data_IF_483994020926
#
_entry.id   IF_483994020926
#
_cell.length_a   1.000
_cell.length_b   1.000
_cell.length_c   1.000
_cell.angle_alpha   90.00
_cell.angle_beta   90.00
_cell.angle_gamma   90.00
#
_symmetry.space_group_name_H-M   'P 1'
#
loop_
_entity.id
_entity.type
_entity.pdbx_description
1 polymer ?
#
# COMPACT_ATOMS: atom_id res chain seq x y z
N UNK A 1 27.71 0.50 -42.24
CA UNK A 1 27.25 0.96 -40.73
C UNK A 1 28.27 0.81 -39.61
N UNK A 2 28.76 1.49 -39.15
CA UNK A 2 29.33 0.50 -37.88
C UNK A 2 28.32 0.64 -36.88
N UNK A 3 27.76 -0.06 -35.59
CA UNK A 3 27.07 -0.49 -34.92
C UNK A 3 27.87 0.18 -33.67
N UNK A 4 27.56 1.35 -33.70
CA UNK A 4 28.03 2.35 -32.09
C UNK A 4 27.70 0.91 -31.04
N UNK A 5 28.74 0.44 -30.34
CA UNK A 5 28.50 -0.42 -29.72
C UNK A 5 28.54 0.75 -28.20
N UNK A 6 27.37 1.12 -28.31
CA UNK A 6 26.95 1.75 -26.86
C UNK A 6 26.59 0.68 -25.41
N UNK A 7 27.67 0.29 -25.36
CA UNK A 7 27.85 -0.99 -24.63
C UNK A 7 28.66 -0.38 -22.51
N UNK A 8 29.38 0.70 -23.16
CA UNK A 8 29.76 1.39 -21.38
C UNK A 8 29.09 1.76 -20.63
N UNK A 9 28.35 0.96 -20.11
CA UNK A 9 28.05 0.92 -18.42
C UNK A 9 29.03 2.11 -18.06
N UNK A 10 28.24 3.54 -17.58
CA UNK A 10 28.95 3.97 -17.00
C UNK A 10 28.94 4.17 -15.48
N UNK A 11 29.70 3.29 -15.02
CA UNK A 11 29.52 3.22 -13.46
C UNK A 11 30.67 4.80 -13.02
N UNK A 12 30.02 4.93 -12.32
CA UNK A 12 30.74 6.07 -11.08
C UNK A 12 31.54 5.95 -10.29
N UNK A 13 32.76 6.59 -9.79
CA UNK A 13 33.35 5.90 -8.79
C UNK A 13 32.56 5.22 -7.57
N UNK A 14 33.21 4.23 -7.09
CA UNK A 14 32.37 3.60 -5.76
C UNK A 14 32.25 4.87 -4.76
N UNK A 15 33.28 5.63 -4.21
CA UNK A 15 33.42 6.49 -3.33
C UNK A 15 31.86 7.70 -3.70
N UNK A 16 31.38 8.41 -5.04
CA UNK A 16 30.30 8.90 -5.83
C UNK A 16 29.16 7.92 -5.26
N UNK A 17 29.42 6.99 -5.76
CA UNK A 17 27.93 5.55 -5.46
C UNK A 17 27.74 5.96 -3.98
N UNK A 18 28.66 5.65 -2.77
CA UNK A 18 28.48 5.68 -1.40
C UNK A 18 27.87 7.14 -0.99
N UNK A 19 28.82 7.83 -1.40
CA UNK A 19 28.16 9.63 -1.09
C UNK A 19 26.74 9.59 -1.26
N UNK A 20 26.37 9.60 -2.71
CA UNK A 20 25.13 9.56 -3.68
C UNK A 20 24.04 9.08 -2.15
N UNK A 21 24.13 7.17 -2.22
CA UNK A 21 23.33 6.51 -1.73
C UNK A 21 22.86 6.97 -0.33
N UNK A 22 23.91 7.43 -0.06
CA UNK A 22 23.99 8.06 1.78
C UNK A 22 23.67 9.29 2.02
N UNK A 23 23.54 10.37 1.00
CA UNK A 23 22.62 11.33 0.96
C UNK A 23 21.21 11.54 0.83
N UNK A 24 20.97 10.59 -0.50
CA UNK A 24 19.29 10.17 -0.50
C UNK A 24 18.80 9.35 0.51
N UNK A 25 19.81 8.49 1.36
CA UNK A 25 19.02 7.34 2.08
C UNK A 25 18.72 8.53 3.45
N UNK A 26 19.96 9.51 3.94
CA UNK A 26 19.14 10.80 5.21
C UNK A 26 18.58 11.63 4.42
N UNK A 27 18.39 11.91 3.50
CA UNK A 27 17.04 12.95 3.42
C UNK A 27 15.95 12.26 3.21
N UNK A 28 15.19 11.19 2.41
CA UNK A 28 14.02 10.20 2.51
C UNK A 28 14.25 10.02 4.09
N UNK A 29 14.97 9.64 5.13
CA UNK A 29 14.55 9.37 6.35
C UNK A 29 14.18 10.33 7.51
N UNK A 30 14.65 11.62 6.70
CA UNK A 30 14.34 12.99 7.15
C UNK A 30 12.92 12.81 6.69
N UNK A 31 12.63 13.07 5.70
CA UNK A 31 11.42 13.16 4.84
C UNK A 31 10.42 12.36 6.05
N UNK A 32 10.16 11.22 5.77
CA UNK A 32 9.86 9.79 6.47
C UNK A 32 9.75 10.96 7.61
N UNK A 33 10.58 11.05 8.47
CA UNK A 33 10.38 11.18 9.94
C UNK A 33 9.76 12.33 10.10
N UNK A 34 9.31 13.47 9.08
CA UNK A 34 8.64 14.78 9.15
C UNK A 34 6.80 14.07 8.82
N UNK A 35 6.87 13.26 7.87
CA UNK A 35 5.46 12.43 7.28
C UNK A 35 4.93 11.46 7.81
N UNK A 36 5.83 10.91 8.36
CA UNK A 36 5.71 9.54 9.46
C UNK A 36 4.88 10.13 10.74
N UNK A 37 3.40 9.25 11.01
CA UNK A 37 2.58 8.67 11.55
C UNK A 37 2.67 9.47 12.99
N UNK A 38 1.99 10.50 13.74
CA UNK A 38 2.36 10.98 15.53
C UNK A 38 2.21 9.74 16.03
N UNK A 39 2.85 9.86 17.55
CA UNK A 39 2.65 8.48 18.52
C UNK A 39 1.19 8.95 18.86
N UNK A 40 0.62 9.81 18.95
CA UNK A 40 -1.03 9.92 19.31
C UNK A 40 -1.85 9.39 18.31
N UNK A 41 -1.35 9.40 17.09
CA UNK A 41 -2.15 9.21 15.57
C UNK A 41 -2.39 7.65 15.71
N UNK A 42 -0.94 7.28 16.19
CA UNK A 42 -0.46 5.23 15.71
C UNK A 42 -1.48 4.95 16.96
N UNK A 43 -1.05 5.36 18.19
CA UNK A 43 -1.92 4.90 19.32
C UNK A 43 -3.42 4.80 18.98
N UNK A 44 -4.10 5.97 18.64
CA UNK A 44 -5.81 5.71 17.77
C UNK A 44 -6.24 4.89 17.08
N UNK A 45 -5.01 5.02 15.98
CA UNK A 45 -4.82 3.50 15.37
C UNK A 45 -5.30 2.71 15.42
N UNK A 46 -4.28 2.00 16.31
CA UNK A 46 -4.30 0.81 17.74
C UNK A 46 -5.05 0.41 18.21
N UNK A 47 -6.09 1.70 19.05
CA UNK A 47 -7.55 1.27 19.66
C UNK A 47 -8.05 1.18 18.87
N UNK A 48 -8.44 1.81 17.68
CA UNK A 48 -9.14 1.27 16.62
C UNK A 48 -9.48 0.15 16.12
N UNK A 49 -8.70 -0.29 15.96
CA UNK A 49 -7.62 -1.73 15.33
C UNK A 49 -8.69 -2.83 16.11
N UNK A 50 -7.99 -2.79 17.80
CA UNK A 50 -8.52 -3.60 18.44
C UNK A 50 -10.23 -3.15 18.94
N UNK A 51 -10.66 -2.28 18.77
CA UNK A 51 -12.12 -2.15 18.80
C UNK A 51 -12.73 -2.95 17.38
N UNK A 52 -12.05 -2.82 16.02
CA UNK A 52 -12.78 -2.94 15.27
C UNK A 52 -12.65 -4.79 15.05
N UNK A 53 -11.66 -5.54 15.56
CA UNK A 53 -10.51 -7.56 15.91
C UNK A 53 -12.20 -7.55 17.13
N UNK A 54 -12.64 -6.75 17.65
CA UNK A 54 -13.73 -7.29 19.28
C UNK A 54 -15.08 -6.95 18.03
N UNK A 55 -15.32 -6.35 17.23
CA UNK A 55 -16.39 -6.20 16.48
C UNK A 55 -16.33 -7.28 15.12
N UNK A 56 -15.31 -7.69 14.84
CA UNK A 56 -15.10 -8.43 13.52
C UNK A 56 -15.15 -9.74 13.79
N UNK A 57 -14.63 -10.42 15.32
CA UNK A 57 -14.50 -11.67 16.26
C UNK A 57 -16.28 -12.17 15.76
N UNK A 58 -17.30 -11.13 15.32
CA UNK A 58 -18.77 -11.24 15.15
C UNK A 58 -19.37 -11.52 13.72
N UNK A 59 -18.48 -11.04 12.96
CA UNK A 59 -19.03 -11.27 11.12
C UNK A 59 -17.85 -11.85 10.49
N UNK A 60 -19.25 -12.56 9.42
CA UNK A 60 -18.54 -13.50 8.24
C UNK A 60 -17.09 -12.79 7.68
N UNK A 61 -16.11 -13.61 7.93
CA UNK A 61 -14.83 -13.00 7.24
C UNK A 61 -14.94 -13.04 6.09
N UNK A 62 -14.56 -12.47 4.97
CA UNK A 62 -14.16 -11.78 3.96
C UNK A 62 -13.93 -13.38 3.29
N UNK A 63 -14.58 -13.77 2.28
CA UNK A 63 -13.87 -15.14 1.90
C UNK A 63 -13.76 -14.60 -0.12
N UNK A 64 -12.48 -15.39 -0.11
CA UNK A 64 -11.88 -15.10 -2.04
C UNK A 64 -12.23 -15.96 -2.53
N UNK A 65 -12.69 -14.73 -3.21
CA UNK A 65 -13.54 -15.57 -4.68
C UNK A 65 -12.72 -16.56 -5.41
N UNK A 66 -12.99 -16.99 -6.20
CA UNK A 66 -12.37 -18.28 -6.68
C UNK A 66 -11.04 -17.41 -8.17
N UNK A 67 -12.17 -16.49 -9.10
CA UNK A 67 -10.90 -15.39 -9.84
C UNK A 67 -9.64 -15.11 -8.62
N UNK A 68 -9.68 -15.09 -7.46
CA UNK A 68 -8.90 -14.10 -6.53
C UNK A 68 -7.62 -14.80 -6.18
N UNK A 69 -8.64 -16.21 -5.85
CA UNK A 69 -7.20 -17.59 -6.13
C UNK A 69 -6.47 -17.83 -7.15
N UNK A 70 -6.93 -17.47 -8.58
CA UNK A 70 -6.43 -17.76 -9.35
C UNK A 70 -5.53 -16.26 -10.11
N UNK A 71 -5.37 -15.61 -9.95
CA UNK A 71 -4.92 -14.23 -9.60
C UNK A 71 -3.31 -14.59 -8.55
N UNK A 72 -3.91 -15.30 -7.24
CA UNK A 72 -3.08 -15.49 -6.43
C UNK A 72 -1.83 -16.44 -6.93
N UNK A 73 -2.12 -17.61 -7.28
CA UNK A 73 -1.76 -18.61 -7.81
C UNK A 73 -0.62 -18.36 -9.37
N UNK A 74 -1.59 -17.06 -10.27
CA UNK A 74 -0.50 -16.79 -11.02
C UNK A 74 0.72 -15.77 -10.53
N UNK A 75 0.63 -15.09 -9.81
CA UNK A 75 1.35 -14.76 -9.16
C UNK A 75 2.72 -15.74 -8.49
N UNK A 76 2.05 -16.69 -7.81
CA UNK A 76 2.71 -17.39 -6.77
C UNK A 76 3.74 -18.27 -8.24
N UNK A 77 2.71 -18.64 -8.88
CA UNK A 77 3.62 -19.22 -9.93
C UNK A 77 4.91 -19.02 -11.09
N UNK A 78 4.40 -17.25 -11.25
CA UNK A 78 5.45 -16.72 -12.03
C UNK A 78 6.73 -16.16 -11.37
N UNK A 79 6.52 -16.09 -9.64
CA UNK A 79 7.42 -15.86 -8.33
C UNK A 79 8.50 -17.17 -7.89
N UNK A 80 8.02 -17.88 -8.51
CA UNK A 80 8.46 -19.43 -7.81
C UNK A 80 9.11 -19.95 -9.36
N UNK A 81 8.97 -19.49 -10.46
CA UNK A 81 9.64 -19.60 -11.96
C UNK A 81 10.91 -18.73 -11.84
N UNK A 82 10.65 -17.13 -11.19
CA UNK A 82 11.81 -16.58 -11.09
C UNK A 82 12.91 -17.02 -10.31
N UNK A 83 12.55 -17.39 -8.77
CA UNK A 83 12.76 -18.04 -7.74
C UNK A 83 14.13 -18.99 -8.66
N UNK A 84 13.66 -20.02 -9.34
CA UNK A 84 14.25 -20.98 -9.63
C UNK A 84 15.27 -21.10 -11.04
N UNK A 85 14.86 -19.78 -11.80
CA UNK A 85 15.61 -19.09 -12.50
C UNK A 85 16.69 -18.30 -11.86
N UNK A 86 16.40 -17.62 -11.07
CA UNK A 86 17.74 -16.86 -10.36
C UNK A 86 18.53 -17.78 -9.42
N UNK A 87 18.19 -18.72 -9.00
CA UNK A 87 19.10 -19.69 -8.14
C UNK A 87 19.68 -20.60 -9.65
N UNK A 88 19.20 -20.88 -10.34
CA UNK A 88 19.80 -21.88 -11.82
C UNK A 88 20.51 -21.14 -12.21
N UNK A 89 21.20 -19.67 -12.24
CA UNK A 89 21.87 -18.83 -12.79
C UNK A 89 22.56 -17.85 -11.85
N UNK A 90 22.81 -19.39 -10.63
CA UNK A 90 23.46 -18.54 -8.93
C UNK A 90 23.79 -16.95 -8.85
N UNK A 91 22.54 -16.22 -9.38
CA UNK A 91 22.03 -15.00 -9.02
C UNK A 91 20.95 -14.66 -7.96
N UNK A 92 20.85 -15.37 -6.58
CA UNK A 92 19.89 -15.26 -5.79
C UNK A 92 19.39 -14.29 -5.45
N UNK A 93 20.30 -12.94 -4.89
CA UNK A 93 20.57 -11.81 -4.66
C UNK A 93 19.65 -10.75 -5.97
N UNK A 94 19.12 -11.00 -7.04
CA UNK A 94 18.57 -10.69 -7.62
C UNK A 94 16.74 -10.76 -7.30
N UNK A 95 16.60 -11.66 -6.38
CA UNK A 95 14.99 -11.96 -5.91
C UNK A 95 14.89 -10.69 -4.88
N UNK A 96 16.64 -9.81 -4.19
CA UNK A 96 15.58 -8.08 -3.72
C UNK A 96 15.50 -7.15 -4.77
N UNK A 97 14.91 -7.93 -6.29
CA UNK A 97 14.75 -6.49 -6.80
C UNK A 97 13.26 -6.49 -6.39
N UNK A 98 12.72 -5.39 -6.70
CA UNK A 98 11.38 -4.47 -5.87
C UNK A 98 10.38 -5.58 -6.57
N UNK A 99 10.67 -5.79 -7.96
CA UNK A 99 9.26 -6.59 -8.09
C UNK A 99 8.90 -7.61 -7.63
N UNK A 100 10.21 -8.95 -7.17
CA UNK A 100 9.98 -10.26 -6.65
C UNK A 100 9.56 -9.89 -5.01
N UNK A 101 10.13 -8.46 -4.25
CA UNK A 101 9.73 -8.18 -3.00
C UNK A 101 7.94 -7.98 -2.88
N UNK A 102 7.87 -7.05 -3.74
CA UNK A 102 6.05 -6.66 -4.49
C UNK A 102 5.31 -7.99 -4.49
N UNK A 103 6.44 -8.41 -5.33
CA UNK A 103 4.93 -9.61 -5.55
C UNK A 103 4.55 -9.87 -4.44
N UNK A 104 5.73 -10.69 -3.44
CA UNK A 104 5.52 -11.78 -2.51
C UNK A 104 4.51 -10.83 -1.51
N UNK A 105 4.91 -9.23 -1.51
CA UNK A 105 4.05 -8.58 -0.71
C UNK A 105 2.25 -9.14 -1.52
N UNK A 106 2.27 -8.74 -2.43
CA UNK A 106 0.97 -8.99 -3.08
C UNK A 106 0.22 -9.77 -2.73
N UNK A 107 0.74 -11.13 -3.19
CA UNK A 107 0.26 -12.32 -2.68
C UNK A 107 0.04 -12.61 -1.20
N UNK A 108 1.17 -12.19 -0.61
CA UNK A 108 0.15 -11.72 1.10
C UNK A 108 -0.50 -11.13 1.15
N UNK A 109 -1.00 -9.88 0.93
CA UNK A 109 -1.74 -9.35 0.77
C UNK A 109 -3.29 -9.69 0.19
N UNK A 110 -3.30 -10.43 -1.15
CA UNK A 110 -4.79 -11.10 -1.26
C UNK A 110 -4.94 -12.03 -0.99
N UNK A 111 -4.11 -13.43 -0.23
CA UNK A 111 -4.28 -14.51 0.27
C UNK A 111 -4.40 -14.35 1.56
N UNK A 112 -4.45 -13.33 2.40
CA UNK A 112 -4.64 -13.14 4.14
C UNK A 112 -6.19 -11.95 3.74
N UNK A 113 -7.41 -12.83 4.16
CA UNK A 113 -8.42 -12.44 4.34
C UNK A 113 -8.49 -11.24 5.22
N UNK A 114 -7.70 -11.46 6.13
CA UNK A 114 -7.47 -10.74 7.64
C UNK A 114 -6.47 -9.25 6.98
N UNK A 115 -5.95 -9.55 5.84
CA UNK A 115 -5.31 -8.18 5.92
C UNK A 115 -5.78 -7.35 5.69
N UNK A 116 -5.19 -5.87 6.49
CA UNK A 116 -5.57 -4.89 6.15
C UNK A 116 -5.38 -3.58 5.13
N UNK A 117 -5.76 -2.70 4.77
CA UNK A 117 -5.67 -1.83 3.70
C UNK A 117 -4.50 -1.21 3.73
N UNK A 118 -3.35 -1.38 4.68
CA UNK A 118 -2.29 -0.89 4.69
C UNK A 118 -1.27 -1.60 3.86
N UNK A 119 -1.22 -2.89 4.21
CA UNK A 119 -0.59 -3.91 3.20
C UNK A 119 -0.77 -3.62 1.80
N UNK A 120 -2.13 -3.39 1.26
CA UNK A 120 -2.36 -3.31 0.09
C UNK A 120 -1.72 -1.32 -0.49
N UNK A 121 -1.62 -0.92 -0.18
CA UNK A 121 -1.64 0.88 0.36
C UNK A 121 0.13 1.00 0.01
N UNK A 122 0.76 -0.32 1.05
CA UNK A 122 2.52 0.00 0.85
C UNK A 122 2.55 -0.59 -0.79
N UNK A 123 1.86 -1.38 -1.15
CA UNK A 123 2.02 -2.18 -2.75
C UNK A 123 1.81 -1.44 -3.88
N UNK A 124 0.46 -0.80 -3.49
CA UNK A 124 -0.20 0.07 -4.57
C UNK A 124 0.35 1.56 -4.90
N UNK A 125 1.20 2.28 -3.65
CA UNK A 125 2.09 3.48 -4.03
C UNK A 125 3.51 3.04 -4.17
N UNK A 126 3.70 1.60 -4.46
CA UNK A 126 4.97 1.60 -4.90
C UNK A 126 5.01 0.47 -5.95
N UNK A 127 3.60 1.01 -6.73
CA UNK A 127 3.43 0.91 -8.09
C UNK A 127 4.74 1.13 -9.20
N UNK A 128 5.42 2.52 -9.26
CA UNK A 128 6.42 3.27 -9.76
C UNK A 128 7.36 2.00 -10.30
N UNK A 129 7.83 0.83 -9.45
CA UNK A 129 8.58 0.09 -9.33
C UNK A 129 9.18 -0.92 -9.95
N UNK A 130 7.69 -1.81 -10.66
CA UNK A 130 7.38 -2.97 -11.63
C UNK A 130 6.91 -1.81 -12.99
N UNK A 131 6.21 -0.52 -12.60
CA UNK A 131 6.42 -0.17 -13.68
C UNK A 131 7.34 0.23 -14.88
N UNK A 132 8.81 1.09 -14.11
CA UNK A 132 9.69 0.64 -14.73
C UNK A 132 10.33 -0.31 -14.87
N UNK A 133 9.91 -1.59 -14.44
CA UNK A 133 10.58 -2.84 -15.21
C UNK A 133 9.83 -3.13 -16.38
N UNK A 134 8.61 -2.66 -16.48
CA UNK A 134 7.83 -3.25 -17.38
C UNK A 134 8.10 -2.20 -18.69
N UNK A 135 8.11 -0.74 -18.87
CA UNK A 135 8.54 -0.08 -19.76
C UNK A 135 10.31 -0.42 -19.95
N UNK A 136 11.23 -1.22 -19.50
CA UNK A 136 12.82 -1.31 -19.72
C UNK A 136 12.60 -1.90 -20.91
N UNK A 137 13.02 -1.80 -22.16
CA UNK A 137 13.32 -2.55 -22.86
C UNK A 137 14.48 -3.94 -22.46
N UNK A 138 13.76 -5.16 -22.43
CA UNK A 138 14.70 -6.06 -21.61
C UNK A 138 15.58 -6.41 -22.99
N UNK A 139 17.32 -6.73 -21.59
CA UNK A 139 18.28 -6.66 -22.94
C UNK A 139 18.06 -8.19 -23.19
N UNK A 140 18.57 -9.18 -24.01
CA UNK A 140 18.61 -10.37 -24.12
C UNK A 140 19.65 -11.28 -23.04
N UNK A 141 20.67 -10.30 -22.52
CA UNK A 141 21.56 -11.11 -21.58
C UNK A 141 21.15 -11.41 -20.45
N UNK A 142 19.36 -10.85 -20.39
CA UNK A 142 18.58 -11.24 -18.93
C UNK A 142 17.99 -12.62 -18.98
N UNK A 143 18.35 -13.63 -20.16
CA UNK A 143 17.07 -14.70 -20.01
C UNK A 143 18.37 -15.51 -21.00
N UNK A 144 18.14 -16.71 -20.50
CA UNK A 144 19.13 -17.93 -20.50
C UNK A 144 17.60 -18.98 -21.34
N UNK A 145 16.89 -19.02 -20.95
CA UNK A 145 15.93 -19.58 -21.31
C UNK A 145 14.64 -18.63 -21.82
N UNK A 146 14.20 -19.10 -23.15
CA UNK A 146 13.20 -18.71 -24.55
C UNK A 146 11.74 -18.25 -23.23
N UNK A 147 11.21 -18.48 -22.65
CA UNK A 147 10.30 -18.37 -21.57
C UNK A 147 10.41 -17.39 -20.84
N UNK A 148 11.83 -16.82 -20.65
CA UNK A 148 11.60 -16.27 -19.26
C UNK A 148 10.95 -14.89 -19.78
N UNK A 149 11.37 -14.24 -20.66
CA UNK A 149 10.74 -12.80 -21.40
C UNK A 149 9.50 -12.93 -21.60
N UNK A 150 9.01 -13.56 -22.20
CA UNK A 150 7.33 -13.58 -21.75
C UNK A 150 6.99 -14.06 -19.77
N UNK A 151 7.85 -14.72 -19.07
CA UNK A 151 7.33 -14.42 -17.57
C UNK A 151 7.79 -13.54 -17.33
N UNK A 152 8.59 -12.60 -17.62
CA UNK A 152 9.01 -11.32 -17.17
C UNK A 152 8.05 -10.01 -17.36
N UNK A 153 7.45 -10.23 -18.62
CA UNK A 153 6.06 -9.77 -18.80
C UNK A 153 5.03 -9.87 -18.40
N UNK A 154 4.55 -11.11 -18.12
CA UNK A 154 3.37 -11.40 -17.44
C UNK A 154 3.40 -11.30 -15.97
N UNK A 155 4.79 -11.29 -15.28
CA UNK A 155 4.76 -11.12 -14.52
C UNK A 155 4.60 -9.36 -13.70
N UNK A 156 5.68 -8.33 -14.78
CA UNK A 156 5.05 -6.68 -14.32
C UNK A 156 3.85 -6.92 -15.01
N UNK A 157 3.13 -6.90 -15.76
CA UNK A 157 1.92 -6.92 -16.37
C UNK A 157 0.66 -7.33 -15.32
N UNK A 158 1.02 -8.10 -14.79
CA UNK A 158 0.14 -8.82 -13.20
C UNK A 158 -0.13 -7.68 -12.38
N UNK A 159 1.30 -7.58 -11.77
CA UNK A 159 1.91 -6.63 -10.52
C UNK A 159 1.25 -4.82 -10.81
N UNK A 160 1.53 -4.76 -12.53
CA UNK A 160 1.21 -3.32 -12.59
C UNK A 160 -0.53 -3.09 -12.87
N UNK A 161 -1.12 -4.18 -13.05
CA UNK A 161 -2.60 -3.79 -13.15
C UNK A 161 -3.55 -4.36 -12.18
N UNK A 162 -3.01 -5.61 -11.90
CA UNK A 162 -3.87 -6.04 -10.81
C UNK A 162 -4.51 -5.38 -9.33
N UNK A 163 -3.78 -4.26 -8.71
CA UNK A 163 -4.26 -3.75 -8.10
C UNK A 163 -5.51 -2.49 -8.38
N UNK A 164 -5.60 -2.03 -9.55
CA UNK A 164 -6.50 -1.27 -10.16
C UNK A 164 -8.20 -2.25 -10.42
N UNK A 165 -8.04 -3.74 -10.37
CA UNK A 165 -8.97 -4.73 -10.13
C UNK A 165 -9.31 -4.86 -8.49
N UNK A 166 -8.84 -4.45 -7.81
CA UNK A 166 -9.23 -4.06 -5.92
C UNK A 166 -9.55 -2.56 -5.76
N UNK A 167 -9.21 -1.65 -6.99
CA UNK A 167 -9.65 -0.25 -6.66
C UNK A 167 -10.82 0.14 -7.51
N UNK A 168 -11.00 -0.27 -8.38
CA UNK A 168 -12.17 0.37 -8.93
C UNK A 168 -13.49 -0.83 -9.46
N UNK A 169 -13.06 -2.38 -8.87
CA UNK A 169 -13.95 -3.40 -9.13
C UNK A 169 -14.33 -3.97 -8.12
N UNK A 170 -13.38 -4.89 -7.12
CA UNK A 170 -13.70 -5.77 -6.07
C UNK A 170 -13.42 -4.61 -4.94
N UNK A 171 -12.68 -3.34 -4.46
CA UNK A 171 -13.29 -2.39 -3.45
C UNK A 171 -12.78 -3.14 -1.99
N UNK A 172 -12.64 -4.41 -1.48
CA UNK A 172 -12.19 -5.23 -0.72
C UNK A 172 -10.95 -4.37 -0.14
N UNK A 173 -10.22 -3.53 -0.16
CA UNK A 173 -9.53 -2.34 0.34
C UNK A 173 -9.97 -1.31 0.81
N UNK A 174 -10.93 -0.81 0.17
CA UNK A 174 -11.71 0.06 0.15
C UNK A 174 -12.92 0.12 0.55
N UNK A 175 -13.47 -0.23 2.25
CA UNK A 175 -14.45 -0.21 2.73
C UNK A 175 -15.46 0.75 2.57
N UNK A 176 -14.78 2.15 2.72
CA UNK A 176 -15.53 2.91 2.77
C UNK A 176 -15.76 3.35 1.36
N UNK A 177 -15.79 2.71 0.71
CA UNK A 177 -16.57 3.00 -0.94
C UNK A 177 -17.77 2.57 -1.06
N UNK A 178 -19.19 3.21 -1.61
CA UNK A 178 -20.44 3.34 -1.77
C UNK A 178 -20.66 2.64 -3.39
N UNK A 179 -20.75 1.67 -3.29
CA UNK A 179 -21.39 0.49 -4.76
C UNK A 179 -22.58 0.40 -4.78
N UNK A 180 -23.44 1.12 -5.20
CA UNK A 180 -25.07 0.65 -5.80
C UNK A 180 -25.77 0.51 -4.09
N UNK A 181 -26.89 -0.51 -4.89
CA UNK A 181 -27.86 -0.67 -3.74
C UNK A 181 -27.43 -2.60 -3.50
N UNK A 182 -26.47 -2.95 -3.71
CA UNK A 182 -25.86 -4.43 -3.68
C UNK A 182 -25.27 -3.94 -2.24
N UNK A 183 -25.35 -3.09 -1.05
CA UNK A 183 -24.45 -3.29 -0.10
C UNK A 183 -24.37 -4.93 0.58
N UNK A 184 -23.89 -6.02 -0.12
CA UNK A 184 -23.79 -6.87 -0.07
C UNK A 184 -22.20 -7.39 0.90
N UNK A 185 -21.50 -6.64 1.20
CA UNK A 185 -20.06 -6.54 1.48
C UNK A 185 -19.81 -5.43 2.63
N UNK A 186 -20.43 -3.92 2.81
CA UNK A 186 -19.92 -3.38 3.77
C UNK A 186 -20.83 -2.18 3.99
N UNK A 187 -21.78 -2.15 4.81
CA UNK A 187 -22.70 -1.20 5.10
C UNK A 187 -23.11 -1.46 6.68
N UNK A 188 -22.18 -2.27 7.59
CA UNK A 188 -22.40 -2.34 8.92
C UNK A 188 -21.43 -2.48 9.55
N UNK A 189 -20.01 -2.58 9.10
CA UNK A 189 -18.52 -2.51 10.01
C UNK A 189 -18.46 -0.91 10.09
N UNK A 190 -18.62 -0.95 12.27
CA UNK A 190 -18.03 0.70 12.04
C UNK A 190 -16.69 0.85 11.94
N UNK A 191 -17.19 2.12 11.22
CA UNK A 191 -15.73 2.97 11.37
C UNK A 191 -14.54 2.74 10.71
N UNK A 192 -14.18 3.03 9.66
CA UNK A 192 -12.89 4.00 9.17
C UNK A 192 -11.82 3.29 9.71
N UNK A 193 -11.09 2.10 9.03
CA UNK A 193 -9.98 1.41 9.50
C UNK A 193 -9.01 2.59 8.90
N UNK A 194 -8.96 3.57 8.40
CA UNK A 194 -8.11 4.80 8.18
C UNK A 194 -8.76 6.26 7.97
N UNK A 195 -9.27 6.50 8.77
CA UNK A 195 -9.88 7.82 8.72
C UNK A 195 -8.95 8.65 8.23
N UNK A 196 -7.96 8.60 7.86
CA UNK A 196 -7.02 9.60 7.28
C UNK A 196 -6.82 9.69 5.19
N UNK A 197 -7.49 7.87 4.68
CA UNK A 197 -7.59 7.74 3.62
C UNK A 197 -8.76 8.33 3.21
N UNK A 198 -9.44 8.89 4.24
CA UNK A 198 -10.72 9.33 3.71
C UNK A 198 -10.29 10.82 2.94
N UNK A 199 -9.51 11.33 3.79
CA UNK A 199 -9.31 12.85 3.34
C UNK A 199 -8.46 12.72 2.75
N UNK A 200 -8.07 14.10 1.69
CA UNK A 200 -6.77 14.12 1.06
C UNK A 200 -5.82 14.20 1.65
N UNK A 201 -5.72 15.17 2.57
CA UNK A 201 -3.80 15.36 3.32
C UNK A 201 -3.51 13.89 4.19
N UNK A 202 -4.29 13.25 4.38
CA UNK A 202 -3.93 11.76 5.21
C UNK A 202 -3.25 10.92 3.77
N UNK A 203 -4.45 10.93 2.93
CA UNK A 203 -3.71 9.93 1.73
C UNK A 203 -2.39 10.21 1.10
N UNK A 204 -2.04 11.79 1.01
CA UNK A 204 -1.29 12.81 0.31
C UNK A 204 -0.14 12.50 1.38
N UNK A 205 -0.29 12.49 2.55
CA UNK A 205 0.98 12.25 3.72
C UNK A 205 1.03 10.96 3.85
N UNK A 206 0.27 9.52 3.75
CA UNK A 206 0.46 7.97 3.45
C UNK A 206 0.81 7.55 2.28
N UNK A 207 0.94 8.28 1.17
CA UNK A 207 1.53 8.12 -0.31
C UNK A 207 3.06 8.67 0.16
N UNK A 208 3.70 9.96 0.35
CA UNK A 208 4.42 10.14 0.83
C UNK A 208 5.19 9.30 1.59
N UNK A 209 5.06 9.34 2.69
CA UNK A 209 5.07 8.22 3.54
C UNK A 209 5.88 6.45 2.90
N UNK A 210 4.80 5.93 2.30
CA UNK A 210 5.39 5.39 1.17
C UNK A 210 6.42 5.07 0.33
N UNK A 211 6.15 6.40 -0.32
CA UNK A 211 7.79 6.85 -1.50
C UNK A 211 8.77 6.99 -0.90
N UNK A 212 8.63 7.59 0.30
CA UNK A 212 9.83 7.56 1.38
C UNK A 212 10.48 6.09 1.92
N UNK A 213 9.91 5.09 2.42
CA UNK A 213 10.21 4.12 2.48
C UNK A 213 11.00 3.12 1.47
N UNK A 214 10.09 3.18 0.62
CA UNK A 214 10.55 2.79 -1.09
C UNK A 214 11.97 3.36 -1.39
N UNK A 215 12.00 4.71 -1.53
CA UNK A 215 13.23 4.83 -1.56
C UNK A 215 14.17 4.90 -0.91
N UNK A 216 13.77 4.81 0.55
CA UNK A 216 14.99 4.07 1.60
C UNK A 216 15.32 3.19 1.31
N UNK A 217 14.59 2.22 0.81
CA UNK A 217 14.62 0.55 0.15
C UNK A 217 15.68 0.55 -0.63
N UNK A 218 15.28 1.44 -1.97
CA UNK A 218 16.65 2.12 -3.18
C UNK A 218 17.74 2.12 -2.58
N UNK A 219 17.97 2.89 -1.58
CA UNK A 219 19.04 4.07 -1.77
C UNK A 219 19.83 3.14 -0.75
N UNK A 220 18.94 2.74 0.33
CA UNK A 220 19.75 2.26 1.84
C UNK A 220 19.84 1.02 1.39
N UNK A 221 19.31 -0.04 0.85
CA UNK A 221 19.45 -1.60 0.62
C UNK A 221 19.77 -1.87 -0.26
N UNK A 222 19.39 -1.14 -1.92
CA UNK A 222 19.29 -2.00 -2.65
C UNK A 222 20.98 -1.32 -3.53
N UNK A 223 21.20 -0.15 -3.40
CA UNK A 223 22.37 0.70 -3.61
C UNK A 223 23.51 -0.17 -3.16
N UNK A 224 23.72 -0.09 -1.41
CA UNK A 224 24.94 -0.44 -1.07
C UNK A 224 24.65 -2.27 -1.42
N UNK A 225 24.06 -2.80 -1.32
CA UNK A 225 23.71 -4.18 -1.93
C UNK A 225 24.50 -4.52 -3.64
N UNK A 226 23.90 -3.69 -4.21
CA UNK A 226 24.93 -3.75 -5.27
C UNK A 226 26.31 -3.08 -5.09
N UNK A 227 26.77 -2.22 -4.72
CA UNK A 227 28.40 -2.03 -4.00
C UNK A 227 28.86 -3.25 -3.59
N UNK A 228 28.18 -3.58 -2.42
CA UNK A 228 29.10 -4.85 -1.73
C UNK A 228 29.39 -5.98 -3.07
N UNK A 229 28.39 -6.59 -3.96
CA UNK A 229 28.33 -7.51 -4.87
C UNK A 229 28.66 -7.07 -6.01
N UNK A 230 28.74 -6.00 -6.23
CA UNK A 230 29.56 -5.25 -8.01
C UNK A 230 28.09 -5.40 -8.67
N UNK A 231 27.19 -5.28 -8.54
CA UNK A 231 25.58 -5.79 -9.26
C UNK A 231 25.30 -4.57 -9.41
N UNK A 232 24.50 -4.27 -10.32
CA UNK A 232 23.23 -3.21 -10.43
C UNK A 232 22.23 -3.26 -10.25
N UNK A 233 21.19 -3.47 -9.05
CA UNK A 233 19.90 -3.73 -8.82
C UNK A 233 19.71 -2.37 -9.36
N UNK A 234 18.51 -2.39 -10.16
CA UNK A 234 17.46 -1.25 -10.39
C UNK A 234 17.98 -0.60 -11.10
N UNK A 235 18.87 -0.74 -11.82
CA UNK A 235 20.08 0.38 -12.79
C UNK A 235 20.16 2.06 -11.94
N UNK A 236 20.41 1.49 -10.86
CA UNK A 236 20.92 2.23 -10.02
C UNK A 236 22.28 2.58 -10.30
N UNK A 237 22.78 1.51 -10.56
CA UNK A 237 24.47 1.71 -11.22
C UNK A 237 24.87 1.91 -12.47
N UNK A 238 24.28 0.79 -13.15
CA UNK A 238 24.07 0.45 -14.72
C UNK A 238 23.08 0.75 -15.18
N UNK A 239 23.45 0.77 -17.00
CA UNK A 239 22.37 1.65 -17.41
C UNK A 239 21.50 0.33 -18.10
N UNK A 240 20.58 0.45 -18.87
CA UNK A 240 19.58 -0.12 -19.22
C UNK A 240 20.01 -0.40 -20.92
N UNK A 241 20.18 -0.98 -21.06
CA UNK A 241 20.97 -1.41 -22.83
C UNK A 241 19.47 -0.78 -23.65
N UNK A 242 19.51 0.46 -24.12
CA UNK A 242 18.47 1.12 -24.89
C UNK A 242 17.89 2.44 -23.83
N UNK A 243 18.54 2.71 -22.82
CA UNK A 243 17.92 4.26 -21.92
C UNK A 243 19.15 5.10 -22.20
N UNK A 244 18.16 6.09 -23.37
CA UNK A 244 19.34 7.38 -23.29
C UNK A 244 18.78 8.33 -22.99
N UNK A 245 17.01 7.67 -22.68
CA UNK A 245 16.07 9.50 -22.16
C UNK A 245 16.75 10.31 -21.29
N UNK A 246 17.98 10.21 -20.42
CA UNK A 246 18.43 10.65 -19.34
C UNK A 246 20.32 10.81 -19.13
N UNK A 247 20.57 10.12 -20.11
CA UNK A 247 21.93 10.06 -19.47
C UNK A 247 22.56 9.31 -18.36
N UNK A 248 23.66 10.81 -18.11
CA UNK A 248 24.42 10.21 -16.18
C UNK A 248 22.85 10.90 -15.46
N UNK A 249 21.64 11.39 -15.39
CA UNK A 249 21.04 11.59 -14.46
C UNK A 249 19.81 10.51 -14.63
N UNK A 250 19.87 9.63 -15.62
CA UNK A 250 19.29 8.17 -14.92
C UNK A 250 18.54 8.53 -14.03
N UNK A 251 19.40 8.00 -12.97
CA UNK A 251 19.20 7.95 -11.76
C UNK A 251 18.44 8.63 -10.87
N UNK A 252 18.91 10.04 -11.38
CA UNK A 252 18.21 11.21 -10.63
C UNK A 252 16.48 11.50 -11.24
N UNK A 253 16.52 11.10 -12.53
CA UNK A 253 15.36 11.63 -13.16
C UNK A 253 14.69 10.37 -12.94
N UNK A 254 15.12 8.45 -12.60
CA UNK A 254 13.90 7.98 -12.07
C UNK A 254 13.65 8.21 -11.29
N UNK A 255 14.44 8.69 -9.32
CA UNK A 255 14.07 9.26 -8.39
C UNK A 255 12.96 10.64 -8.49
N UNK A 256 13.84 11.21 -9.38
CA UNK A 256 12.25 12.58 -9.63
C UNK A 256 11.35 12.37 -10.28
N UNK A 257 11.24 12.25 -11.36
CA UNK A 257 10.11 11.54 -12.09
C UNK A 257 9.71 10.32 -12.14
N UNK A 258 10.52 9.83 -11.43
CA UNK A 258 9.88 7.86 -11.66
C UNK A 258 9.22 7.61 -9.96
N UNK A 259 9.78 8.57 -9.07
CA UNK A 259 9.01 8.32 -7.79
C UNK A 259 7.60 9.46 -7.73
N UNK A 260 7.78 10.57 -7.90
CA UNK A 260 6.96 11.57 -7.67
C UNK A 260 5.65 11.44 -8.61
N UNK A 261 6.22 11.44 -10.07
CA UNK A 261 5.47 12.16 -11.28
C UNK A 261 4.40 10.70 -12.33
N UNK A 262 5.61 9.31 -11.93
CA UNK A 262 5.80 8.31 -12.44
C UNK A 262 4.07 7.88 -11.26
N UNK A 263 5.19 7.72 -9.86
CA UNK A 263 4.22 6.98 -8.99
C UNK A 263 2.68 8.13 -8.62
N UNK A 264 2.83 9.17 -8.63
CA UNK A 264 1.71 9.95 -8.64
C UNK A 264 0.83 9.50 -9.84
N UNK A 265 1.15 9.22 -10.79
CA UNK A 265 0.75 9.00 -11.80
C UNK A 265 -0.25 7.71 -12.05
N UNK A 266 0.42 6.47 -11.40
CA UNK A 266 0.01 5.25 -11.36
C UNK A 266 -0.34 5.13 -10.21
N UNK A 267 -0.39 5.99 -8.97
CA UNK A 267 -0.75 5.29 -7.84
C UNK A 267 -1.97 6.06 -7.25
N UNK A 268 -1.94 7.63 -6.72
CA UNK A 268 -2.38 8.48 -6.45
C UNK A 268 -3.57 9.40 -7.13
N UNK A 269 -3.15 9.18 -8.25
CA UNK A 269 -4.19 10.17 -9.36
C UNK A 269 -5.24 9.17 -9.62
N UNK A 270 -5.11 7.83 -9.64
CA UNK A 270 -6.17 6.08 -9.80
C UNK A 270 -6.85 6.36 -8.62
N UNK A 271 -6.19 6.54 -7.27
CA UNK A 271 -7.07 6.36 -5.90
C UNK A 271 -7.85 7.53 -6.16
N UNK A 272 -7.43 9.24 -6.15
CA UNK A 272 -8.19 10.51 -6.10
C UNK A 272 -9.67 10.15 -7.14
N UNK A 273 -9.74 9.57 -8.22
CA UNK A 273 -10.55 9.08 -9.19
C UNK A 273 -11.36 7.92 -8.95
N UNK A 274 -10.97 7.27 -8.03
CA UNK A 274 -11.74 6.33 -7.23
C UNK A 274 -12.39 6.74 -6.27
N UNK A 275 -12.08 7.79 -5.39
CA UNK A 275 -12.96 7.87 -4.57
C UNK A 275 -13.77 9.07 -4.67
N UNK A 276 -13.51 10.25 -6.10
CA UNK A 276 -14.00 11.14 -6.46
C UNK A 276 -15.57 10.01 -7.23
N UNK A 277 -15.37 9.03 -8.17
CA UNK A 277 -16.36 7.93 -8.33
C UNK A 277 -16.89 7.48 -7.07
N UNK A 278 -16.53 6.91 -6.52
CA UNK A 278 -17.28 5.98 -5.77
C UNK A 278 -17.90 6.11 -4.18
N UNK A 279 -16.91 7.91 -3.53
CA UNK A 279 -17.45 8.27 -2.62
C UNK A 279 -18.61 9.06 -2.10
N UNK A 280 -19.51 8.27 -2.17
CA UNK A 280 -20.74 9.55 -1.64
C UNK A 280 -20.69 10.66 -0.58
N UNK A 281 -20.27 11.60 -1.01
CA UNK A 281 -20.85 12.69 0.44
C UNK A 281 -21.99 12.19 1.41
N UNK A 282 -21.59 12.00 2.69
CA UNK A 282 -22.85 11.32 3.50
C UNK A 282 -23.56 12.80 3.48
N UNK A 283 -24.58 13.08 2.95
CA UNK A 283 -25.66 14.06 2.62
C UNK A 283 -26.48 13.79 3.67
N UNK A 284 -25.86 14.83 5.02
CA UNK A 284 -26.84 15.11 6.22
C UNK A 284 -27.38 13.57 7.09
N UNK A 285 -25.93 13.40 7.97
CA UNK A 285 -26.52 13.25 9.87
C UNK A 285 -26.50 14.41 10.36
N UNK A 286 -27.12 15.00 9.80
CA UNK A 286 -27.78 16.50 10.47
C UNK A 286 -29.19 16.24 10.73
N UNK A 287 -30.34 15.41 11.68
CA UNK A 287 -31.07 15.84 12.54
C UNK A 287 -31.30 15.17 13.56
N UNK A 288 -31.20 15.14 15.38
CA UNK A 288 -32.00 15.00 16.28
C UNK A 288 -31.36 13.90 16.73
N UNK A 289 -30.18 14.00 17.58
CA UNK A 289 -29.95 13.13 18.80
C UNK A 289 -28.64 14.35 20.01
N UNK A 290 -30.00 15.84 19.97
CA UNK A 290 -29.98 16.59 21.43
C UNK A 290 -30.62 17.29 21.81
N UNK A 291 -31.74 16.59 21.14
CA UNK A 291 -33.42 17.29 22.15
C UNK A 291 -34.17 16.16 22.93
N UNK A 292 -33.64 15.21 23.19
CA UNK A 292 -34.37 14.19 23.77
C UNK A 292 -33.25 13.79 25.04
N UNK A 293 -32.41 14.39 25.31
CA UNK A 293 -31.42 14.19 26.85
C UNK A 293 -31.61 15.47 27.86
N UNK A 294 -32.46 16.32 26.72
CA UNK A 294 -32.92 17.27 28.05
C UNK A 294 -34.53 17.75 28.47
N UNK A 295 -35.51 16.48 28.42
CA UNK A 295 -36.74 16.45 28.96
C UNK A 295 -37.17 15.56 29.95
N UNK A 296 -35.97 14.95 30.65
CA UNK A 296 -36.19 13.87 31.45
C UNK A 296 -35.28 14.19 32.96
N UNK A 297 -35.30 15.35 32.88
CA UNK A 297 -34.82 16.28 34.34
C UNK A 297 -35.92 16.94 35.03
N UNK A 298 -37.25 17.17 34.65
CA UNK A 298 -37.99 17.93 35.34
C UNK A 298 -39.17 17.04 36.05
N UNK A 299 -38.70 16.05 37.30
CA UNK A 299 -39.91 15.66 38.59
C UNK A 299 -39.06 16.76 39.80
N UNK A 300 -40.64 16.94 40.17
CA UNK A 300 -40.42 18.02 41.18
C UNK A 300 -40.53 17.77 42.46
N UNK A 301 -38.98 18.15 43.19
CA UNK A 301 -39.35 17.79 44.75
C UNK A 301 -40.85 18.14 45.37
N UNK A 302 -41.37 16.85 46.05
CA UNK A 302 -42.43 17.01 47.26
C UNK A 302 -41.44 16.33 48.16
N UNK A 303 -40.56 17.24 49.43
CA UNK A 303 -40.78 16.53 50.84
C UNK A 303 -42.11 17.35 51.79
N UNK A 304 -43.26 16.34 52.05
CA UNK A 304 -43.03 16.53 53.72
C UNK A 304 -43.83 15.57 54.84
N UNK A 305 -43.52 15.35 55.87
CA UNK A 305 -44.67 15.17 56.69
C UNK A 305 -44.75 13.80 57.19
N UNK A 306 -44.24 13.08 57.63
CA UNK A 306 -44.13 12.59 59.40
C UNK A 306 -45.70 12.32 59.73
N UNK A 307 -45.33 10.91 60.29
CA UNK A 307 -46.10 10.69 62.08
C UNK A 307 -47.58 9.84 61.12
N UNK A 308 -47.99 9.01 61.76
CA UNK A 308 -48.52 8.21 62.49
C UNK A 308 -48.11 6.59 63.38
N UNK A 309 -47.89 6.40 63.76
CA UNK A 309 -47.90 4.72 64.66
C UNK A 309 -49.46 4.35 65.12
N UNK A 310 -49.84 3.22 64.72
CA UNK A 310 -51.25 2.49 65.71
C UNK A 310 -51.10 1.02 64.97
N UNK A 311 -50.68 0.35 65.58
CA UNK A 311 -51.23 -1.25 66.36
C UNK A 311 -52.87 -1.56 65.72
N UNK A 312 -52.36 -3.26 65.58
CA UNK A 312 -53.54 -4.15 66.30
C UNK A 312 -54.36 -5.00 64.86
N UNK A 313 -53.69 -6.36 65.40
CA UNK A 313 -54.67 -6.98 64.72
C UNK A 313 -55.73 -7.69 64.30
N UNK A 314 -55.62 -9.24 63.13
CA UNK A 314 -56.40 -9.86 63.66
C UNK A 314 -56.01 -10.90 62.60
N UNK A 315 -55.44 -12.35 63.58
CA UNK A 315 -55.73 -13.80 62.97
C UNK A 315 -57.15 -14.02 63.93
N UNK A 316 -57.44 -15.10 62.74
CA UNK A 316 -58.34 -15.78 63.37
C UNK A 316 -59.98 -15.38 63.97
#
# INVERSE_FOLDING_TARGET
MAAVTIDNCFKMSVTYDILHYTTHSLFYAGVYYLVKPTESEVKREKEQEETLKKLEAKKAQYKLTVFEYLLAFLLASVLLINIGVRLAKNVPHWLFQPCHVLTALFIYVILNPKSNAKGFYLFFYSLWMPFYGLAAAPHPSWFLWWFEEPVFYIHHYAIVFLPYYYLFLNHRFHPHFTVGNHSTFSRKSGEHVIDRLSVFSGRLRHYLSVQCVALLYHSGFLGFLGLLLNEDFDSMRCRFAGGEMFGIWWREALILAGVWIVGFALSLLPEIIAHLIYHRPSKNVNTKTTNTLKSEQDEPTESNKSNININKSKLA
#
